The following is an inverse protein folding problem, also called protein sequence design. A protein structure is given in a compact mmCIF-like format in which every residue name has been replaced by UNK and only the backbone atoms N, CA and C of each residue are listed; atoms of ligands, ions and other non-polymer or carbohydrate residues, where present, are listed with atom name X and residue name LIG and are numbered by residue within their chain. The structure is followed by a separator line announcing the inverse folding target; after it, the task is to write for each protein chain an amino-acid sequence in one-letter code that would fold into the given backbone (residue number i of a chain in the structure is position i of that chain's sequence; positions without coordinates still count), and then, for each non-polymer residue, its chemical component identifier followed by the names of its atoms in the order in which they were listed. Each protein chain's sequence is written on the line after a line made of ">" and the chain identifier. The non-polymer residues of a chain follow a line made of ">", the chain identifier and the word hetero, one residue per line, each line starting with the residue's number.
data_IF_744059302388
#
_entry.id   IF_744059302388
#
_cell.length_a   1.000
_cell.length_b   1.000
_cell.length_c   1.000
_cell.angle_alpha   90.00
_cell.angle_beta   90.00
_cell.angle_gamma   90.00
#
_symmetry.space_group_name_H-M   'P 1'
#
loop_
_entity.id
_entity.type
_entity.pdbx_description
1 polymer ?
#
# COMPACT_ATOMS: atom_id res chain seq x y z
N UNK A 1 6.30 -17.44 5.31
CA UNK A 1 6.60 -17.77 3.80
C UNK A 1 5.62 -16.56 3.34
N UNK A 2 5.81 -15.59 2.52
CA UNK A 2 5.34 -13.98 1.92
C UNK A 2 4.63 -14.68 0.62
N UNK A 3 3.05 -14.02 1.02
CA UNK A 3 2.01 -14.05 -0.31
C UNK A 3 2.77 -14.17 -1.95
N UNK A 4 1.88 -14.65 -2.93
CA UNK A 4 2.13 -13.98 -3.94
C UNK A 4 1.87 -12.64 -4.42
N UNK A 5 2.59 -11.17 -4.86
CA UNK A 5 1.90 -10.65 -6.04
C UNK A 5 1.66 -10.99 -7.46
N UNK A 6 2.52 -12.03 -7.18
CA UNK A 6 2.11 -12.18 -9.37
C UNK A 6 1.03 -13.17 -9.18
N UNK A 7 0.25 -13.77 -8.46
CA UNK A 7 -1.44 -14.33 -8.38
C UNK A 7 -2.03 -13.11 -8.68
N UNK A 8 -1.60 -12.23 -7.84
CA UNK A 8 -3.13 -10.81 -8.01
C UNK A 8 -2.50 -10.44 -8.93
N UNK A 9 -1.67 -9.91 -9.73
CA UNK A 9 -1.05 -9.92 -11.00
C UNK A 9 -1.46 -9.87 -12.07
N UNK A 10 -1.47 -11.31 -12.12
CA UNK A 10 -2.30 -12.89 -13.18
C UNK A 10 -3.41 -13.31 -13.09
N UNK A 11 -4.33 -12.91 -11.66
CA UNK A 11 -5.59 -13.35 -11.85
C UNK A 11 -6.62 -12.67 -11.35
N UNK A 12 -6.35 -11.18 -10.47
CA UNK A 12 -6.99 -10.67 -9.99
C UNK A 12 -7.90 -9.91 -11.32
N UNK A 13 -9.02 -9.27 -10.81
CA UNK A 13 -9.86 -8.38 -11.71
C UNK A 13 -9.29 -7.10 -12.11
N UNK A 14 -8.17 -7.00 -11.57
CA UNK A 14 -7.13 -5.65 -12.24
C UNK A 14 -6.64 -5.65 -13.87
N UNK A 15 -5.74 -4.65 -13.78
CA UNK A 15 -5.16 -4.38 -15.27
C UNK A 15 -3.70 -5.35 -14.77
N UNK A 16 -3.52 -5.89 -14.08
CA UNK A 16 -1.87 -5.97 -13.70
C UNK A 16 -1.00 -5.36 -13.59
N UNK A 17 -0.06 -4.71 -14.20
CA UNK A 17 0.65 -4.14 -14.17
C UNK A 17 0.49 -2.53 -14.45
N UNK A 18 -0.60 -2.47 -15.31
CA UNK A 18 -1.04 -0.85 -15.34
C UNK A 18 -1.96 0.05 -14.22
N UNK A 19 -1.74 -0.86 -12.69
CA UNK A 19 -2.39 -0.62 -11.55
C UNK A 19 -3.83 -1.52 -11.39
N UNK A 20 -4.16 -1.12 -9.97
CA UNK A 20 -5.38 -1.93 -9.28
C UNK A 20 -6.26 -1.16 -7.96
N UNK A 21 -6.88 -2.02 -7.97
CA UNK A 21 -7.60 -1.51 -6.34
C UNK A 21 -7.64 -2.37 -5.55
N UNK A 22 -7.65 -2.57 -4.34
CA UNK A 22 -7.45 -2.55 -3.20
C UNK A 22 -8.60 -3.85 -2.57
N UNK A 23 -9.68 -2.28 -3.34
CA UNK A 23 -11.15 -3.52 -2.97
C UNK A 23 -11.66 -4.83 -4.36
N UNK A 24 -11.18 -4.63 -5.56
CA UNK A 24 -11.18 -5.47 -6.69
C UNK A 24 -10.22 -6.70 -6.43
N UNK A 25 -9.07 -6.40 -5.80
CA UNK A 25 -8.27 -7.55 -5.45
C UNK A 25 -8.91 -8.14 -3.97
N UNK A 26 -9.17 -7.67 -3.01
CA UNK A 26 -9.85 -8.67 -1.87
C UNK A 26 -11.27 -9.19 -2.43
N UNK A 27 -11.88 -8.27 -3.18
CA UNK A 27 -13.20 -9.20 -3.99
C UNK A 27 -12.53 -10.65 -4.71
N UNK A 28 -11.93 -10.28 -5.15
CA UNK A 28 -10.97 -11.68 -6.37
C UNK A 28 -10.91 -12.17 -5.46
N UNK A 29 -9.93 -12.24 -4.27
CA UNK A 29 -9.91 -13.50 -3.04
C UNK A 29 -10.66 -13.75 -2.83
N UNK A 30 -11.79 -13.27 -2.32
CA UNK A 30 -13.14 -13.63 -1.99
C UNK A 30 -13.87 -14.49 -3.07
N UNK A 31 -13.73 -13.94 -4.29
CA UNK A 31 -14.48 -15.11 -4.99
C UNK A 31 -13.45 -16.21 -5.75
N UNK A 32 -12.53 -16.11 -5.14
CA UNK A 32 -11.37 -17.29 -5.32
C UNK A 32 -11.41 -17.92 -4.06
N UNK A 33 -12.58 -17.78 -3.10
CA UNK A 33 -12.69 -18.43 -2.01
C UNK A 33 -11.21 -18.79 -0.86
N UNK A 34 -10.64 -17.40 -0.65
CA UNK A 34 -9.55 -17.04 0.04
C UNK A 34 -8.29 -18.20 -0.19
N UNK A 35 -8.40 -18.33 -1.33
CA UNK A 35 -7.08 -19.38 -1.78
C UNK A 35 -6.10 -18.31 -2.21
N UNK A 36 -4.64 -17.97 -1.64
CA UNK A 36 -3.38 -17.46 -2.34
C UNK A 36 -2.41 -17.64 -2.17
N UNK A 37 -1.66 -18.28 -3.31
CA UNK A 37 -0.49 -18.77 -3.34
C UNK A 37 0.37 -17.85 -2.71
N UNK A 38 1.59 -18.72 -2.18
CA UNK A 38 2.92 -18.70 -1.17
C UNK A 38 3.78 -18.04 -2.23
N UNK A 39 4.45 -16.53 -2.52
CA UNK A 39 5.83 -16.43 -3.40
C UNK A 39 6.64 -17.66 -3.46
N UNK A 40 6.92 -18.45 -2.71
CA UNK A 40 7.92 -19.68 -3.27
C UNK A 40 6.81 -21.00 -4.64
N UNK A 41 5.63 -20.64 -4.11
CA UNK A 41 4.83 -21.22 -5.29
C UNK A 41 4.55 -20.81 -6.57
N UNK A 42 4.78 -19.27 -6.33
CA UNK A 42 3.97 -18.59 -7.75
C UNK A 42 4.72 -17.06 -7.50
N UNK A 43 6.27 -17.71 -7.67
CA UNK A 43 7.18 -15.87 -7.52
C UNK A 43 6.89 -15.54 -8.74
N UNK A 44 6.94 -13.88 -7.78
CA UNK A 44 7.49 -12.80 -8.78
C UNK A 44 8.52 -12.49 -10.01
N UNK A 45 7.65 -12.28 -11.31
CA UNK A 45 9.03 -12.50 -12.41
C UNK A 45 10.35 -11.87 -11.79
N UNK A 46 11.30 -12.41 -12.34
CA UNK A 46 12.65 -11.58 -11.78
C UNK A 46 12.99 -10.50 -12.72
N UNK A 47 12.74 -9.94 -13.82
CA UNK A 47 12.81 -8.98 -15.20
C UNK A 47 11.09 -7.68 -14.79
N UNK A 48 11.22 -7.56 -13.51
CA UNK A 48 10.09 -7.34 -13.14
C UNK A 48 8.90 -7.59 -13.10
N UNK A 49 7.78 -7.31 -12.34
CA UNK A 49 6.11 -7.55 -12.67
C UNK A 49 5.72 -7.48 -14.21
N UNK A 50 5.14 -8.31 -14.27
CA UNK A 50 4.59 -8.16 -15.64
C UNK A 50 3.51 -9.63 -15.99
N UNK A 51 2.06 -8.89 -15.88
CA UNK A 51 0.88 -9.76 -15.99
C UNK A 51 1.28 -10.59 -17.00
N UNK A 52 0.94 -12.05 -17.04
CA UNK A 52 1.20 -13.45 -17.62
C UNK A 52 -0.25 -14.50 -17.48
N UNK A 53 -0.24 -15.05 -18.09
CA UNK A 53 -1.34 -15.89 -18.01
C UNK A 53 -1.87 -16.52 -16.65
N UNK A 54 -3.02 -16.52 -15.70
CA UNK A 54 -3.21 -16.70 -14.06
C UNK A 54 -2.91 -18.32 -14.46
N UNK A 55 -2.21 -18.76 -13.26
CA UNK A 55 -1.59 -19.94 -12.76
C UNK A 55 -2.70 -20.61 -12.55
N UNK A 56 -2.79 -22.26 -12.14
CA UNK A 56 -3.44 -22.88 -10.92
C UNK A 56 -2.80 -22.34 -9.72
N UNK A 57 -3.91 -22.81 -8.75
CA UNK A 57 -3.75 -22.81 -7.14
C UNK A 57 -2.96 -23.83 -6.61
N UNK A 58 -1.54 -23.52 -6.25
CA UNK A 58 -0.86 -24.86 -5.23
C UNK A 58 -0.36 -24.23 -3.97
N UNK A 59 -1.03 -23.09 -3.67
CA UNK A 59 -0.85 -22.43 -2.27
C UNK A 59 -1.43 -22.46 -1.20
N UNK A 60 -1.90 -21.67 -0.30
CA UNK A 60 -2.27 -21.79 1.12
C UNK A 60 -3.81 -21.42 0.93
N UNK A 61 -4.65 -21.54 1.69
CA UNK A 61 -6.22 -21.50 2.06
C UNK A 61 -6.09 -20.70 2.97
N UNK A 62 -6.21 -19.09 3.45
CA UNK A 62 -6.10 -18.17 4.57
C UNK A 62 -7.40 -18.88 5.43
N UNK A 63 -8.93 -19.23 4.66
CA UNK A 63 -9.50 -19.47 5.11
C UNK A 63 -9.81 -20.78 5.37
N UNK A 64 -10.13 -21.56 6.26
CA UNK A 64 -10.48 -22.61 7.02
C UNK A 64 -12.16 -23.22 6.79
N UNK A 65 -13.08 -22.46 6.18
CA UNK A 65 -14.65 -22.31 6.20
C UNK A 65 -15.19 -21.11 5.46
N UNK A 66 -16.31 -21.62 4.88
CA UNK A 66 -16.91 -20.49 4.32
C UNK A 66 -17.09 -19.60 5.38
N UNK A 67 -17.17 -19.96 6.90
CA UNK A 67 -18.12 -18.60 8.05
C UNK A 67 -16.72 -17.78 8.49
N UNK A 68 -15.22 -18.29 8.11
CA UNK A 68 -14.08 -17.82 8.38
C UNK A 68 -13.80 -17.11 7.24
N UNK A 69 -14.24 -16.63 6.78
CA UNK A 69 -13.47 -15.46 5.28
C UNK A 69 -12.42 -14.39 5.86
N UNK A 70 -11.83 -13.57 5.03
CA UNK A 70 -11.13 -12.39 4.81
C UNK A 70 -12.22 -11.54 5.35
N UNK A 71 -11.95 -10.46 6.24
CA UNK A 71 -12.63 -9.25 6.52
C UNK A 71 -12.11 -8.45 5.87
N UNK A 72 -12.57 -7.17 5.89
CA UNK A 72 -12.01 -5.47 4.97
C UNK A 72 -13.46 -4.73 5.12
N UNK A 73 -12.96 -3.69 5.55
CA UNK A 73 -13.30 -2.38 5.80
C UNK A 73 -12.73 -0.87 5.37
N UNK A 74 -13.22 -0.38 4.42
CA UNK A 74 -13.02 0.83 4.52
C UNK A 74 -12.96 1.52 5.74
N UNK A 75 -12.31 2.47 5.48
CA UNK A 75 -11.71 3.52 7.15
C UNK A 75 -12.51 5.33 6.36
N UNK A 76 -13.05 5.62 7.53
CA UNK A 76 -13.52 6.90 7.54
C UNK A 76 -12.24 8.04 6.58
N UNK A 77 -13.06 8.47 5.63
CA UNK A 77 -11.79 9.80 4.88
C UNK A 77 -11.17 10.80 5.79
N UNK A 78 -9.76 10.96 6.25
CA UNK A 78 -9.20 12.17 7.12
C UNK A 78 -9.02 11.84 8.61
N UNK A 79 -9.27 10.84 8.96
CA UNK A 79 -9.71 10.42 10.39
C UNK A 79 -8.20 9.94 11.16
N UNK A 80 -7.10 10.45 10.62
CA UNK A 80 -6.06 9.99 10.98
C UNK A 80 -5.66 9.59 12.51
N UNK A 81 -6.54 10.22 13.59
CA UNK A 81 -6.81 9.23 14.88
C UNK A 81 -7.73 8.01 14.99
N UNK A 82 -8.65 8.01 13.86
CA UNK A 82 -8.96 6.66 14.06
C UNK A 82 -8.59 5.27 13.37
N UNK A 83 -7.78 5.82 12.35
CA UNK A 83 -6.36 5.28 11.35
C UNK A 83 -5.81 4.66 12.80
N UNK A 84 -5.28 5.48 13.64
CA UNK A 84 -3.96 5.39 14.43
C UNK A 84 -4.54 4.11 15.51
N UNK A 85 -5.67 4.36 15.99
CA UNK A 85 -6.42 3.26 16.91
C UNK A 85 -6.65 1.49 15.92
N UNK A 86 -7.08 1.52 14.97
CA UNK A 86 -6.74 1.00 14.20
C UNK A 86 -5.55 0.19 13.47
N UNK A 87 -4.68 0.80 13.55
CA UNK A 87 -3.20 0.36 13.57
C UNK A 87 -2.83 -0.31 14.92
N UNK A 88 -2.87 -0.36 15.95
CA UNK A 88 -2.65 -0.44 17.49
C UNK A 88 -3.85 -1.49 17.60
N UNK A 89 -5.08 -1.89 17.19
CA UNK A 89 -5.87 -2.34 17.82
C UNK A 89 -5.95 -3.70 16.24
N UNK A 90 -5.88 -3.70 15.41
CA UNK A 90 -6.00 -4.40 14.18
C UNK A 90 -4.70 -5.01 13.51
N UNK A 91 -3.69 -3.90 13.61
CA UNK A 91 -2.45 -3.99 12.81
C UNK A 91 -2.75 -3.56 11.28
N UNK A 92 -1.45 -3.49 10.36
CA UNK A 92 -1.27 -2.79 9.63
C UNK A 92 -2.25 -2.71 8.78
N UNK A 93 -2.20 -1.25 8.13
CA UNK A 93 -3.51 -0.66 6.94
C UNK A 93 -3.18 -0.32 5.77
N UNK A 94 -3.60 -0.50 4.78
CA UNK A 94 -3.43 -0.24 3.57
C UNK A 94 -4.05 1.16 2.67
N UNK A 95 -3.13 2.03 2.32
CA UNK A 95 -3.71 3.20 2.02
C UNK A 95 -3.59 3.31 0.54
N UNK A 96 -4.05 4.45 0.19
CA UNK A 96 -3.58 5.01 -1.36
C UNK A 96 -2.87 6.43 -0.62
N UNK A 97 -1.98 6.85 -1.57
CA UNK A 97 -1.22 7.79 -1.60
C UNK A 97 -0.39 8.42 -2.81
N UNK A 98 -0.69 10.19 -2.91
CA UNK A 98 -0.04 10.77 -3.78
C UNK A 98 1.60 10.72 -3.80
N UNK A 99 2.29 9.72 -3.77
CA UNK A 99 3.79 9.44 -4.64
C UNK A 99 4.21 10.33 -5.65
N UNK A 100 3.40 10.55 -6.77
CA UNK A 100 4.03 10.90 -8.06
C UNK A 100 2.94 12.04 -8.89
N UNK A 101 3.75 12.71 -9.51
CA UNK A 101 3.07 13.79 -10.32
C UNK A 101 2.15 12.95 -11.09
N UNK A 102 0.94 14.06 -11.53
CA UNK A 102 0.47 13.56 -12.83
C UNK A 102 0.38 15.01 -14.14
N UNK A 103 0.63 15.37 -15.27
CA UNK A 103 0.65 16.50 -16.02
C UNK A 103 -0.15 17.70 -15.77
N UNK A 104 0.18 18.03 -14.36
CA UNK A 104 -0.32 19.63 -14.38
C UNK A 104 1.14 20.60 -13.44
N UNK A 105 0.62 21.68 -13.62
CA UNK A 105 1.15 22.82 -12.68
C UNK A 105 1.52 22.90 -11.30
N UNK A 106 1.22 22.25 -10.38
CA UNK A 106 1.22 21.73 -9.38
C UNK A 106 2.76 21.58 -8.88
N UNK A 107 3.38 22.86 -8.37
CA UNK A 107 4.77 23.21 -7.66
C UNK A 107 4.85 22.77 -6.59
N UNK A 108 3.80 21.85 -6.14
CA UNK A 108 4.41 21.49 -4.39
C UNK A 108 4.15 20.26 -4.73
N UNK A 109 3.24 19.46 -5.81
CA UNK A 109 3.32 18.08 -5.93
C UNK A 109 4.71 17.45 -6.56
N UNK A 110 5.24 18.39 -7.71
CA UNK A 110 6.23 18.27 -8.12
C UNK A 110 7.50 18.51 -6.71
N UNK A 111 7.53 18.95 -6.00
CA UNK A 111 8.33 18.90 -5.17
C UNK A 111 8.43 17.46 -4.14
N UNK A 112 6.89 17.28 -3.79
CA UNK A 112 6.71 16.03 -3.11
C UNK A 112 7.41 15.10 -3.84
N UNK A 113 6.71 14.80 -5.05
CA UNK A 113 6.83 13.64 -5.60
C UNK A 113 8.69 13.62 -5.84
N UNK A 114 9.65 14.63 -6.04
CA UNK A 114 10.74 14.74 -5.93
C UNK A 114 11.68 14.18 -4.39
N UNK A 115 11.11 14.82 -3.76
CA UNK A 115 11.64 14.09 -2.36
C UNK A 115 11.24 12.78 -1.85
N UNK A 116 9.96 12.59 -2.18
CA UNK A 116 9.52 11.02 -2.41
C UNK A 116 10.32 10.10 -2.89
N UNK A 117 11.01 10.12 -4.41
CA UNK A 117 11.70 9.39 -5.10
C UNK A 117 13.36 9.39 -4.46
N UNK A 118 13.83 10.42 -3.55
CA UNK A 118 14.60 10.48 -2.77
C UNK A 118 15.00 10.47 -1.55
N UNK A 119 13.79 9.95 -0.89
CA UNK A 119 13.66 9.84 0.64
C UNK A 119 14.80 8.73 0.56
N UNK A 120 15.18 9.06 1.92
CA UNK A 120 16.70 8.16 2.12
C UNK A 120 16.43 7.72 4.16
N UNK A 121 15.77 9.06 4.91
CA UNK A 121 15.58 8.53 6.31
C UNK A 121 15.13 9.78 6.43
N UNK A 122 14.69 9.86 8.07
CA UNK A 122 13.65 11.33 8.58
C UNK A 122 12.58 11.63 8.80
N UNK A 123 11.88 12.77 9.05
CA UNK A 123 10.26 12.12 8.86
C UNK A 123 10.05 13.40 7.99
N UNK A 124 9.57 12.61 6.71
CA UNK A 124 8.88 13.37 5.87
C UNK A 124 8.10 13.98 5.50
N UNK A 125 8.19 15.32 5.04
CA UNK A 125 7.00 16.59 5.49
C UNK A 125 7.43 17.48 3.99
N UNK A 126 5.91 17.31 3.72
CA UNK A 126 6.08 18.64 2.56
C UNK A 126 4.81 19.56 2.58
N UNK A 127 5.33 20.20 3.45
CA UNK A 127 3.75 21.45 3.43
C UNK A 127 2.88 21.87 2.16
N UNK A 128 1.87 21.80 2.50
CA UNK A 128 0.73 21.90 1.37
C UNK A 128 0.68 20.39 0.50
N UNK A 129 1.43 19.84 0.97
CA UNK A 129 0.79 18.47 -0.03
C UNK A 129 -0.78 18.44 -0.16
N UNK A 130 -1.64 17.93 -1.37
CA UNK A 130 -2.72 18.01 -1.79
C UNK A 130 -3.27 16.91 -0.90
N UNK A 131 -4.44 16.59 -0.20
CA UNK A 131 -4.78 16.04 0.76
C UNK A 131 -5.58 15.00 0.29
N UNK A 132 -6.42 15.31 -0.87
CA UNK A 132 -8.00 14.42 -1.41
C UNK A 132 -7.38 13.95 -3.20
N UNK A 133 -6.55 14.43 -3.71
CA UNK A 133 -6.34 14.47 -5.23
C UNK A 133 -5.07 13.53 -5.77
N UNK A 134 -5.68 12.62 -6.90
CA UNK A 134 -4.55 11.88 -7.77
C UNK A 134 -3.68 11.34 -6.62
N UNK A 135 -4.72 10.30 -6.09
CA UNK A 135 -3.93 8.88 -5.51
C UNK A 135 -3.41 8.15 -6.22
N UNK A 136 -2.14 7.58 -6.34
CA UNK A 136 -0.94 6.82 -7.45
C UNK A 136 -0.28 5.77 -7.04
N UNK A 137 -0.50 5.97 -5.64
CA UNK A 137 0.71 4.64 -5.29
C UNK A 137 0.36 3.94 -3.73
N UNK A 138 0.18 3.02 -3.70
CA UNK A 138 -0.58 1.86 -2.94
C UNK A 138 0.69 1.23 -1.91
N UNK A 139 0.12 1.57 -0.44
CA UNK A 139 1.37 1.21 0.89
C UNK A 139 0.70 0.72 1.74
N UNK A 140 1.14 0.38 2.80
CA UNK A 140 1.40 -0.12 3.95
C UNK A 140 1.55 0.44 5.31
N UNK A 141 0.79 1.22 6.02
CA UNK A 141 1.29 1.70 7.74
C UNK A 141 0.76 0.40 8.31
N UNK A 142 2.37 0.34 9.10
CA UNK A 142 2.86 -0.83 9.47
C UNK A 142 2.67 -0.35 11.19
N UNK A 143 3.09 0.96 11.33
CA UNK A 143 3.40 1.18 12.95
C UNK A 143 3.31 3.05 12.32
N UNK A 144 3.14 4.19 14.16
CA UNK A 144 3.67 5.22 14.04
C UNK A 144 4.22 5.60 15.31
N UNK A 145 4.56 7.14 15.74
CA UNK A 145 5.46 7.17 16.80
C UNK A 145 6.07 8.69 16.91
N UNK A 146 6.49 9.07 17.79
CA UNK A 146 6.92 10.34 17.78
C UNK A 146 8.40 10.62 17.65
N UNK A 147 8.89 11.33 17.10
CA UNK A 147 10.56 11.70 16.76
C UNK A 147 10.69 13.25 16.97
N UNK A 148 11.36 12.95 18.29
CA UNK A 148 12.16 14.97 18.47
C UNK A 148 10.76 15.84 18.12
N UNK A 149 9.92 15.05 18.95
CA UNK A 149 8.35 16.04 19.41
C UNK A 149 7.09 15.89 17.45
N UNK A 150 7.81 15.66 16.62
CA UNK A 150 6.93 15.32 15.48
C UNK A 150 6.42 14.14 15.41
N UNK A 151 4.89 13.46 14.98
CA UNK A 151 4.19 12.77 15.08
C UNK A 151 4.82 12.63 13.69
N UNK A 152 4.55 10.84 13.62
CA UNK A 152 4.90 9.71 12.49
C UNK A 152 4.01 9.14 12.00
N UNK A 153 3.47 8.11 11.05
CA UNK A 153 3.78 7.30 10.06
C UNK A 153 4.51 6.47 9.99
N UNK A 154 5.18 5.26 10.34
CA UNK A 154 5.81 4.15 9.88
C UNK A 154 5.12 3.45 9.00
N UNK A 155 5.66 3.40 7.04
CA UNK A 155 4.94 3.03 6.05
C UNK A 155 5.94 2.09 5.54
N UNK A 156 5.65 1.24 4.95
CA UNK A 156 6.50 -0.24 3.94
C UNK A 156 6.03 0.51 2.44
N UNK A 157 6.84 0.54 1.64
CA UNK A 157 7.00 0.75 0.26
C UNK A 157 7.12 -0.58 -0.44
N UNK A 158 7.21 -0.88 -1.64
CA UNK A 158 7.35 -2.20 -2.68
C UNK A 158 8.43 -1.18 -3.58
N UNK A 159 9.53 -0.20 -3.22
CA UNK A 159 10.46 0.06 -4.26
C UNK A 159 11.73 -1.16 -3.44
N UNK A 160 11.74 -1.78 -3.27
CA UNK A 160 12.87 -2.62 -1.94
C UNK A 160 13.86 -1.99 -1.31
N UNK A 161 14.68 -2.35 -0.82
CA UNK A 161 15.26 -1.57 0.64
C UNK A 161 16.15 -1.15 0.53
N UNK A 162 16.51 -0.63 -0.98
CA UNK A 162 17.29 0.47 -1.46
C UNK A 162 16.87 1.77 -1.57
N UNK A 163 15.94 1.63 -1.52
CA UNK A 163 14.49 2.76 -1.76
C UNK A 163 14.29 3.46 0.62
N UNK A 164 14.49 4.52 0.13
CA UNK A 164 13.82 5.21 1.56
C UNK A 164 14.58 4.30 2.94
N UNK A 165 14.65 4.09 4.22
CA UNK A 165 15.37 3.77 5.41
C UNK A 165 15.14 2.11 5.35
N UNK A 166 15.65 1.26 4.64
CA UNK A 166 15.16 0.04 4.30
C UNK A 166 13.72 -0.36 3.94
N UNK A 167 13.66 0.41 2.72
CA UNK A 167 12.23 0.20 2.37
C UNK A 167 11.42 1.24 2.97
N UNK A 168 11.53 1.59 4.20
CA UNK A 168 10.46 2.01 4.78
C UNK A 168 10.53 3.92 4.86
N UNK A 169 9.30 4.30 5.23
CA UNK A 169 9.09 5.43 5.02
C UNK A 169 8.29 6.00 6.46
N UNK A 170 8.91 7.69 7.08
CA UNK A 170 8.17 8.02 8.33
C UNK A 170 7.88 9.21 7.64
N UNK A 171 6.48 9.11 7.16
CA UNK A 171 5.45 10.63 6.75
C UNK A 171 4.97 11.18 8.17
N UNK A 172 5.17 12.46 7.97
CA UNK A 172 4.20 13.31 9.40
C UNK A 172 2.49 12.86 9.37
N UNK A 173 2.22 12.67 10.97
CA UNK A 173 0.93 12.28 10.69
C UNK A 173 -0.04 13.72 11.49
N UNK A 174 -0.63 13.83 11.24
CA UNK A 174 -1.85 14.36 11.65
C UNK A 174 -2.35 15.83 10.43
N UNK A 175 -1.39 15.59 9.73
CA UNK A 175 -1.77 16.60 8.33
C UNK A 175 -2.57 16.24 7.11
N UNK A 176 -2.76 15.03 7.06
CA UNK A 176 -3.41 14.24 5.76
C UNK A 176 -2.26 14.01 4.65
N UNK A 177 -0.98 14.00 4.97
CA UNK A 177 -0.22 14.11 4.05
C UNK A 177 0.02 13.68 2.75
N UNK A 178 -0.40 14.47 1.74
CA UNK A 178 -0.25 13.84 0.51
C UNK A 178 -1.45 12.80 0.43
N UNK A 179 -2.45 13.24 0.83
CA UNK A 179 -4.17 12.34 1.39
C UNK A 179 -3.81 10.88 1.91
N UNK A 180 -2.86 10.21 2.32
CA UNK A 180 -2.56 9.40 2.97
C UNK A 180 -3.75 8.94 3.80
N UNK A 181 -4.65 9.43 4.35
CA UNK A 181 -5.73 9.33 5.31
C UNK A 181 -7.09 9.51 4.35
N UNK A 182 -6.99 9.10 2.76
CA UNK A 182 -7.97 9.48 1.76
C UNK A 182 -9.04 8.40 1.65
#
# INVERSE_FOLDING_TARGET
>A
DPLSPQQLIDCSYENGCEGGSFVDVLNYIHDNGDRLNLEKDYPLTPTGAKQDKCQNFTGQVLSYNATHRLQYRQLSTGNENYMKQIVYEQGPIYIYYNARKREDNDTILHQASAKFDHYGYGIYDVPGCPTHENMNHAMVIIGYGTQNGTDYWLMENSWGITWGDEGFIKIKRGANMCGLAT
#
